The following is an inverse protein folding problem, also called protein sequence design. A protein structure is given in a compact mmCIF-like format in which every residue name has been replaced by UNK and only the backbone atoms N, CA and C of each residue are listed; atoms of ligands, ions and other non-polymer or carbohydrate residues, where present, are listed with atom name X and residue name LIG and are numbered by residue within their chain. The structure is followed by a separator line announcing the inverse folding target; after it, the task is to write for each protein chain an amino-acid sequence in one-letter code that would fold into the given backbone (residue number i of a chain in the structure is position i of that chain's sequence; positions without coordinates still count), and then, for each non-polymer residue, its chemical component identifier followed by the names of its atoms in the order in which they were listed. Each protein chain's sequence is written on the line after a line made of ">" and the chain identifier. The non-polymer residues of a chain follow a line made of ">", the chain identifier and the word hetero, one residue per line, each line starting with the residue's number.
data_IF_664218861582
#
_entry.id   IF_664218861582
#
_cell.length_a   1.000
_cell.length_b   1.000
_cell.length_c   1.000
_cell.angle_alpha   90.00
_cell.angle_beta   90.00
_cell.angle_gamma   90.00
#
_symmetry.space_group_name_H-M   'P 1'
#
loop_
_entity.id
_entity.type
_entity.pdbx_description
1 polymer ?
#
# COMPACT_ATOMS: atom_id res chain seq x y z
N UNK A 1 7.05 15.05 -7.66
CA UNK A 1 7.94 15.70 -6.55
C UNK A 1 8.81 14.08 -6.50
N UNK A 2 10.26 14.12 -6.72
CA UNK A 2 10.73 12.45 -6.05
C UNK A 2 10.66 12.16 -4.55
N UNK A 3 9.97 11.12 -4.48
CA UNK A 3 9.74 10.64 -3.13
C UNK A 3 11.09 10.90 -2.73
N UNK A 4 11.56 10.72 -1.26
CA UNK A 4 12.46 10.61 -0.68
C UNK A 4 13.41 9.63 -0.18
N UNK A 5 12.29 8.11 -0.78
CA UNK A 5 12.89 7.17 -0.85
C UNK A 5 13.77 6.72 -2.05
N UNK A 6 13.43 7.40 -3.53
CA UNK A 6 14.04 7.43 -4.84
C UNK A 6 14.97 7.49 -4.38
N UNK A 7 15.61 8.88 -3.60
CA UNK A 7 16.79 9.45 -3.31
C UNK A 7 17.60 8.43 -2.15
N UNK A 8 16.85 7.55 -1.21
CA UNK A 8 17.89 7.10 0.12
C UNK A 8 17.92 5.72 -1.02
N UNK A 9 17.28 5.21 -1.94
CA UNK A 9 17.33 3.67 -2.53
C UNK A 9 18.64 4.22 -3.36
N UNK A 10 19.30 5.17 -3.92
CA UNK A 10 20.15 5.39 -4.84
C UNK A 10 21.54 5.71 -3.92
N UNK A 11 21.02 5.80 -2.41
CA UNK A 11 22.59 6.08 -2.00
C UNK A 11 22.64 4.82 -0.79
N UNK A 12 21.93 4.38 -0.80
CA UNK A 12 21.99 2.97 0.21
C UNK A 12 22.23 1.64 -0.31
N UNK A 13 22.85 1.61 -1.78
CA UNK A 13 23.18 0.25 -2.48
C UNK A 13 22.95 -1.11 -2.02
N UNK A 14 21.98 -1.57 -1.95
CA UNK A 14 21.21 -2.59 -1.34
C UNK A 14 21.82 -3.19 -0.56
N UNK A 15 22.11 -2.75 0.82
CA UNK A 15 22.27 -3.01 2.07
C UNK A 15 21.92 -4.65 2.39
N UNK A 16 22.78 -5.42 2.97
CA UNK A 16 22.69 -7.05 3.90
C UNK A 16 21.57 -6.95 4.91
N UNK A 17 21.05 -7.91 4.71
CA UNK A 17 19.91 -8.22 5.88
C UNK A 17 20.08 -8.22 7.07
N UNK A 18 20.93 -7.59 7.83
CA UNK A 18 21.78 -7.83 9.24
C UNK A 18 21.54 -6.35 9.72
N UNK A 19 20.11 -6.61 10.30
CA UNK A 19 19.44 -5.21 10.87
C UNK A 19 19.07 -4.22 10.48
N UNK A 20 17.68 -4.01 10.65
CA UNK A 20 16.82 -2.98 10.04
C UNK A 20 17.55 -2.03 10.49
N UNK A 21 17.93 -0.73 9.71
CA UNK A 21 18.84 0.66 9.80
C UNK A 21 17.85 1.40 10.50
N UNK A 22 17.72 1.78 12.01
CA UNK A 22 16.53 2.72 12.35
C UNK A 22 16.40 4.03 11.59
N UNK A 23 17.15 4.84 10.84
CA UNK A 23 17.02 5.56 10.32
C UNK A 23 15.98 5.23 8.81
N UNK A 24 16.07 4.36 8.46
CA UNK A 24 15.40 3.89 7.18
C UNK A 24 13.74 3.70 7.86
N UNK A 25 14.01 2.83 9.09
CA UNK A 25 12.36 2.54 9.73
C UNK A 25 11.80 3.92 9.83
N UNK A 26 12.16 4.70 10.53
CA UNK A 26 12.00 5.79 10.78
C UNK A 26 11.70 7.20 9.69
N UNK A 27 12.53 6.89 8.88
CA UNK A 27 11.95 7.57 7.54
C UNK A 27 10.94 6.69 6.63
N UNK A 28 10.35 5.73 6.91
CA UNK A 28 9.06 4.77 6.51
C UNK A 28 8.11 5.18 7.27
N UNK A 29 8.44 5.31 8.55
CA UNK A 29 6.83 5.77 9.27
C UNK A 29 6.60 7.11 8.74
N UNK A 30 7.67 8.03 8.49
CA UNK A 30 7.08 9.53 8.38
C UNK A 30 6.54 9.11 6.78
N UNK A 31 7.17 8.35 5.51
CA UNK A 31 6.30 8.00 4.75
C UNK A 31 5.08 8.18 4.53
N UNK A 32 5.09 6.41 5.58
CA UNK A 32 4.02 6.30 5.51
C UNK A 32 2.91 6.97 6.21
N UNK A 33 2.47 8.09 6.63
CA UNK A 33 1.81 8.97 7.56
C UNK A 33 2.00 10.33 6.39
N UNK A 34 2.72 10.55 5.48
CA UNK A 34 2.42 11.82 4.53
C UNK A 34 1.58 11.22 3.48
N UNK A 35 2.16 10.02 2.66
CA UNK A 35 0.97 8.66 2.24
C UNK A 35 -0.21 8.39 2.59
N UNK A 36 -0.50 7.89 3.95
CA UNK A 36 -2.05 8.17 4.49
C UNK A 36 -2.80 9.44 4.72
N UNK A 37 -2.10 10.41 4.57
CA UNK A 37 -2.96 11.79 4.53
C UNK A 37 -3.34 12.08 3.20
N UNK A 38 -2.74 11.85 2.39
CA UNK A 38 -2.41 11.65 0.35
C UNK A 38 -4.02 11.33 -0.05
N UNK A 39 -3.60 9.83 0.66
CA UNK A 39 -4.80 8.53 0.11
C UNK A 39 -6.19 8.73 0.95
N UNK A 40 -6.01 9.40 1.92
CA UNK A 40 -7.32 10.12 2.68
C UNK A 40 -8.32 11.07 1.51
N UNK A 41 -7.47 12.17 1.00
CA UNK A 41 -7.96 12.75 -0.12
C UNK A 41 -8.76 11.90 -1.16
N UNK A 42 -7.66 11.01 -1.76
CA UNK A 42 -8.12 10.27 -2.93
C UNK A 42 -9.39 9.23 -1.98
N UNK A 43 -9.22 8.93 -1.37
CA UNK A 43 -10.89 8.02 -1.04
C UNK A 43 -12.35 8.83 -1.10
N UNK A 44 -11.77 10.21 -0.47
CA UNK A 44 -12.83 11.07 -0.87
C UNK A 44 -13.41 11.13 -1.95
N UNK A 45 -12.25 11.24 -3.25
CA UNK A 45 -12.41 12.10 -4.12
C UNK A 45 -13.51 10.06 -4.96
N UNK A 46 -12.73 9.38 -4.72
CA UNK A 46 -13.52 8.02 -4.87
C UNK A 46 -14.78 7.58 -4.42
N UNK A 47 -15.11 8.03 -3.40
CA UNK A 47 -16.93 8.12 -2.58
C UNK A 47 -17.38 8.63 -3.82
N UNK A 48 -17.09 10.07 -3.96
CA UNK A 48 -17.44 11.00 -4.99
C UNK A 48 -17.98 9.99 -6.55
N UNK A 49 -16.27 9.46 -7.05
CA UNK A 49 -16.83 8.72 -8.19
C UNK A 49 -15.86 7.29 -8.33
N UNK A 50 -16.30 6.15 -8.04
CA UNK A 50 -16.33 4.89 -7.72
C UNK A 50 -14.65 4.63 -8.54
N UNK A 51 -14.93 5.00 -9.87
CA UNK A 51 -14.21 4.54 -11.00
C UNK A 51 -13.18 6.15 -11.74
N UNK A 52 -13.33 7.08 -10.41
CA UNK A 52 -12.32 8.02 -11.00
C UNK A 52 -11.03 7.70 -11.51
N UNK A 53 -10.31 7.38 -12.27
CA UNK A 53 -9.06 7.32 -12.68
C UNK A 53 -7.77 7.99 -12.70
N UNK A 54 -8.06 9.34 -11.91
CA UNK A 54 -7.02 10.06 -11.57
C UNK A 54 -6.48 9.96 -10.05
N UNK A 55 -7.89 9.34 -9.47
CA UNK A 55 -7.73 9.10 -8.10
C UNK A 55 -7.23 7.47 -8.38
N UNK A 56 -7.20 7.06 -8.90
CA UNK A 56 -7.00 5.64 -8.89
C UNK A 56 -5.19 5.28 -9.21
N UNK A 57 -4.89 5.97 -9.96
CA UNK A 57 -3.52 6.21 -10.56
C UNK A 57 -2.79 7.00 -9.19
N UNK A 58 -3.08 7.62 -8.49
CA UNK A 58 -2.29 8.28 -7.22
C UNK A 58 -2.60 6.93 -5.82
N UNK A 59 -3.81 6.33 -5.92
CA UNK A 59 -3.62 5.22 -4.75
C UNK A 59 -2.64 4.31 -5.35
N UNK A 60 -2.76 4.08 -6.31
CA UNK A 60 -1.55 3.27 -7.08
C UNK A 60 -0.16 3.08 -6.82
N UNK A 61 -0.08 4.56 -7.06
CA UNK A 61 1.52 5.05 -6.93
C UNK A 61 1.81 5.31 -5.56
N UNK A 62 0.83 5.53 -4.57
CA UNK A 62 1.09 5.55 -3.01
C UNK A 62 1.13 4.07 -2.62
N UNK A 63 0.83 3.47 -2.89
CA UNK A 63 0.70 1.65 -2.21
C UNK A 63 2.51 1.26 -3.34
N UNK A 64 2.67 1.45 -4.49
CA UNK A 64 3.59 1.25 -4.76
C UNK A 64 4.86 1.51 -3.99
N UNK A 65 4.90 2.44 -3.84
CA UNK A 65 6.01 3.44 -3.14
C UNK A 65 5.46 2.56 -1.56
N UNK A 66 4.88 2.35 -0.76
CA UNK A 66 4.34 2.18 0.44
C UNK A 66 5.37 0.22 0.55
N UNK A 67 4.84 0.02 -0.16
CA UNK A 67 5.81 -1.87 -1.03
C UNK A 67 7.32 -1.91 -0.97
N UNK A 68 8.08 -0.49 -1.90
CA UNK A 68 9.02 -0.37 -1.94
C UNK A 68 9.60 -0.09 -0.73
N UNK A 69 10.12 0.54 -0.30
CA UNK A 69 9.39 1.40 0.93
C UNK A 69 9.88 0.39 2.63
N UNK A 70 8.53 -0.90 2.36
CA UNK A 70 7.98 -1.30 3.45
C UNK A 70 9.21 -2.43 3.42
N UNK A 71 9.47 -3.07 2.27
CA UNK A 71 10.44 -4.03 2.30
C UNK A 71 11.64 -3.85 2.48
N UNK A 72 12.20 -2.78 2.16
CA UNK A 72 13.54 -1.77 2.83
C UNK A 72 13.84 -2.01 4.44
N UNK A 73 12.51 -1.25 4.96
CA UNK A 73 12.15 -1.09 6.66
C UNK A 73 12.28 -2.20 6.88
N UNK A 74 12.31 -3.27 6.53
CA UNK A 74 12.09 -4.85 7.07
C UNK A 74 10.32 -5.11 7.28
N UNK A 75 9.37 -4.03 6.96
CA UNK A 75 7.74 -4.15 7.01
C UNK A 75 7.16 -4.88 5.77
N UNK A 76 7.79 -6.38 5.86
CA UNK A 76 7.45 -6.95 4.92
C UNK A 76 5.94 -7.44 4.45
N UNK A 77 5.45 -7.59 5.74
CA UNK A 77 3.90 -8.08 6.17
C UNK A 77 2.97 -7.28 5.45
N UNK A 78 3.45 -5.67 6.06
CA UNK A 78 2.48 -4.68 5.31
C UNK A 78 2.94 -4.49 3.84
N UNK A 79 4.42 -4.67 3.15
CA UNK A 79 4.69 -4.00 1.65
C UNK A 79 3.83 -5.44 1.26
N UNK A 80 3.69 -6.29 1.76
CA UNK A 80 3.34 -7.95 0.70
C UNK A 80 1.71 -7.46 0.92
N UNK A 81 0.99 -6.84 1.88
CA UNK A 81 -0.23 -6.35 1.42
C UNK A 81 -0.40 -5.51 1.04
N UNK A 82 0.47 -4.32 0.77
CA UNK A 82 0.35 -2.55 -0.43
C UNK A 82 0.66 -3.52 -1.60
N UNK A 83 1.79 -4.40 -1.81
CA UNK A 83 1.75 -4.64 -2.95
C UNK A 83 0.33 -5.47 -3.78
N UNK A 84 -0.46 -6.23 -3.16
CA UNK A 84 -1.66 -6.95 -3.52
C UNK A 84 -2.66 -5.87 -3.90
N UNK A 85 -3.20 -4.60 -2.80
CA UNK A 85 -3.93 -3.24 -3.04
C UNK A 85 -3.33 -2.71 -4.38
N UNK A 86 -2.05 -2.90 -4.38
CA UNK A 86 -1.50 -2.36 -5.51
C UNK A 86 -2.13 -2.75 -7.03
N UNK A 87 -1.92 -3.89 -7.04
CA UNK A 87 -2.42 -4.81 -8.48
C UNK A 87 -4.03 -4.54 -8.15
N UNK A 88 -4.60 -4.86 -7.39
CA UNK A 88 -5.92 -5.02 -7.74
C UNK A 88 -6.03 -3.02 -8.05
N UNK A 89 -5.90 -1.84 -7.49
CA UNK A 89 -5.85 -0.85 -7.90
C UNK A 89 -5.61 -1.15 -9.33
N UNK A 90 -4.76 -1.39 -10.19
CA UNK A 90 -4.02 -1.52 -11.35
C UNK A 90 -4.90 -2.14 -11.59
N UNK A 91 -6.07 -3.19 -11.45
CA UNK A 91 -6.96 -3.86 -11.99
C UNK A 91 -8.24 -3.04 -12.18
N UNK A 92 -8.18 -2.00 -11.60
CA UNK A 92 -9.58 -1.32 -11.57
C UNK A 92 -9.30 0.36 -12.57
N UNK A 93 -7.90 0.59 -12.43
CA UNK A 93 -7.67 1.57 -13.52
C UNK A 93 -7.42 0.99 -15.03
N UNK A 94 -7.23 -0.48 -15.12
CA UNK A 94 -7.59 -0.87 -16.52
C UNK A 94 -8.78 -1.72 -16.84
N UNK A 95 -9.73 -1.01 -16.17
CA UNK A 95 -11.08 -2.02 -16.20
C UNK A 95 -11.09 -3.07 -16.18
N UNK A 96 -10.65 -4.05 -15.29
CA UNK A 96 -10.11 -5.34 -15.71
C UNK A 96 -10.94 -5.92 -14.30
N UNK A 97 -11.10 -5.09 -13.28
CA UNK A 97 -12.04 -5.67 -12.13
C UNK A 97 -12.93 -5.98 -12.16
N UNK A 98 -13.10 -7.76 -11.60
CA UNK A 98 -14.55 -8.42 -12.32
C UNK A 98 -15.38 -7.86 -10.93
N UNK A 99 -14.89 -7.47 -10.12
CA UNK A 99 -15.99 -7.13 -8.47
C UNK A 99 -15.11 -5.56 -8.48
N UNK A 100 -16.09 -4.28 -9.60
CA UNK A 100 -14.69 -2.99 -8.90
C UNK A 100 -15.46 -2.30 -7.55
N UNK A 101 -16.71 -2.77 -7.17
CA UNK A 101 -17.48 -2.44 -5.83
C UNK A 101 -16.79 -2.83 -4.65
N UNK A 102 -16.76 -4.19 -4.46
CA UNK A 102 -15.80 -5.08 -3.65
C UNK A 102 -14.43 -4.61 -3.39
N UNK A 103 -14.05 -4.68 -4.46
CA UNK A 103 -12.35 -3.94 -4.77
C UNK A 103 -12.27 -2.45 -3.96
N UNK A 104 -13.25 -1.78 -4.54
CA UNK A 104 -12.99 -0.02 -4.18
C UNK A 104 -13.24 -0.74 -2.33
N UNK A 105 -14.36 -1.21 -2.00
CA UNK A 105 -14.40 -1.10 -0.55
C UNK A 105 -13.01 -1.91 0.58
N UNK A 106 -12.07 -2.51 -0.73
CA UNK A 106 -10.81 -3.38 0.27
C UNK A 106 -9.95 -1.77 -0.14
N UNK A 107 -9.98 -1.42 -0.85
CA UNK A 107 -8.82 -0.45 -1.28
C UNK A 107 -9.19 1.07 -0.12
N UNK A 108 -10.61 1.22 -0.10
CA UNK A 108 -10.78 2.43 1.01
C UNK A 108 -10.54 1.54 2.71
N UNK A 109 -11.05 0.46 3.02
CA UNK A 109 -10.35 -0.33 4.28
C UNK A 109 -8.88 -0.27 4.18
N UNK A 110 -8.05 -0.37 2.99
CA UNK A 110 -6.89 -0.24 3.44
C UNK A 110 -6.25 1.18 3.28
N UNK A 111 -6.34 2.57 2.95
CA UNK A 111 -6.18 3.02 3.02
C UNK A 111 -6.51 4.14 4.37
N UNK A 112 -7.70 3.44 5.02
CA UNK A 112 -8.07 3.26 6.89
C UNK A 112 -7.04 2.49 7.35
N UNK A 113 -6.73 1.69 7.34
CA UNK A 113 -5.13 1.14 8.10
C UNK A 113 -3.85 1.51 8.42
N UNK A 114 -3.58 2.40 6.84
CA UNK A 114 -2.24 2.49 7.08
C UNK A 114 -1.61 3.88 8.66
N UNK A 115 -2.50 4.30 9.02
CA UNK A 115 -2.14 5.24 10.33
C UNK A 115 -2.17 4.18 10.94
N UNK A 116 -3.09 3.21 11.42
CA UNK A 116 -2.73 2.26 12.33
C UNK A 116 -1.54 1.65 12.25
N UNK A 117 -1.33 1.05 11.35
CA UNK A 117 -0.16 0.20 10.89
C UNK A 117 1.23 1.57 11.48
N UNK A 118 1.00 2.68 10.85
CA UNK A 118 2.04 3.22 11.06
C UNK A 118 2.15 3.68 12.49
N UNK A 119 1.26 3.49 13.79
CA UNK A 119 1.09 4.00 14.96
C UNK A 119 1.65 2.28 15.42
N UNK A 120 1.54 1.52 14.99
CA UNK A 120 1.99 0.04 15.47
C UNK A 120 3.64 -0.06 15.28
N UNK A 121 4.02 -0.13 14.33
CA UNK A 121 5.45 0.05 13.30
C UNK A 121 6.29 1.38 14.41
N UNK A 122 5.71 2.28 14.32
CA UNK A 122 6.35 3.27 15.39
C UNK A 122 6.72 2.89 16.91
N UNK A 123 5.39 2.37 17.64
CA UNK A 123 5.53 1.66 19.36
C UNK A 123 6.16 0.23 19.25
N UNK A 124 6.85 -0.44 17.78
CA UNK A 124 7.50 -1.28 17.91
C UNK A 124 6.84 -2.39 18.73
N UNK A 125 5.37 -2.52 18.15
CA UNK A 125 3.90 -3.54 18.06
C UNK A 125 3.98 -4.26 16.95
N UNK A 126 2.72 -5.43 17.09
CA UNK A 126 2.49 -6.13 16.13
C UNK A 126 1.40 -5.39 15.33
N UNK A 127 1.71 -5.48 13.99
CA UNK A 127 0.32 -4.96 13.45
C UNK A 127 -1.14 -4.99 13.42
N UNK A 128 -1.92 -4.13 13.29
CA UNK A 128 -3.61 -4.35 13.97
C UNK A 128 -4.20 -5.61 13.01
N UNK A 129 -4.59 -6.30 14.03
CA UNK A 129 -5.20 -7.39 13.31
C UNK A 129 -6.03 -7.80 12.15
N UNK A 130 -7.00 -6.43 11.92
CA UNK A 130 -7.29 -6.43 10.76
C UNK A 130 -7.22 -6.80 9.11
N UNK A 131 -5.82 -6.39 9.14
CA UNK A 131 -4.62 -6.55 8.52
C UNK A 131 -4.93 -8.23 7.76
N UNK A 132 -5.18 -8.89 8.46
CA UNK A 132 -5.16 -10.80 8.21
C UNK A 132 -6.34 -10.83 7.52
N UNK A 133 -6.97 -9.59 7.67
CA UNK A 133 -8.51 -10.24 7.30
C UNK A 133 -9.05 -9.81 5.87
N UNK A 134 -8.55 -8.36 5.52
CA UNK A 134 -7.94 -7.64 4.38
C UNK A 134 -7.31 -8.03 3.65
N UNK A 135 -6.16 -8.98 4.14
CA UNK A 135 -5.04 -9.91 2.99
C UNK A 135 -5.87 -10.60 2.74
N UNK A 136 -6.24 -11.51 3.25
CA UNK A 136 -7.11 -12.71 2.71
C UNK A 136 -8.06 -12.50 1.55
N UNK A 137 -8.89 -11.03 2.04
CA UNK A 137 -9.75 -10.42 0.73
C UNK A 137 -9.19 -10.08 -0.10
N UNK A 138 -7.75 -9.45 -0.18
CA UNK A 138 -7.19 -8.69 -1.55
C UNK A 138 -7.25 -10.14 -2.26
N UNK A 139 -6.42 -11.51 -1.44
CA UNK A 139 -5.91 -12.80 -1.98
C UNK A 139 -7.12 -13.55 -3.44
N UNK A 140 -8.42 -13.18 -2.17
CA UNK A 140 -9.65 -13.97 -2.67
C UNK A 140 -9.68 -12.91 -4.18
N UNK A 141 -9.82 -11.24 -4.00
CA UNK A 141 -10.24 -10.63 -5.48
C UNK A 141 -8.99 -10.66 -6.37
N UNK A 142 -8.05 -10.96 -6.17
CA UNK A 142 -7.14 -11.61 -7.15
C UNK A 142 -6.88 -12.39 -7.40
N UNK A 143 -7.48 -13.71 -6.87
CA UNK A 143 -7.39 -14.99 -7.37
C UNK A 143 -9.09 -14.99 -8.48
N UNK A 144 -9.59 -14.42 -8.40
CA UNK A 144 -10.61 -13.69 -9.23
C UNK A 144 -10.19 -13.11 -10.13
N UNK A 145 -9.02 -12.57 -10.13
CA UNK A 145 -8.58 -11.82 -11.21
C UNK A 145 -7.25 -12.36 -12.07
N UNK A 146 -6.65 -12.95 -11.54
CA UNK A 146 -5.05 -14.21 -12.01
C UNK A 146 -5.96 -15.45 -13.05
N UNK A 147 -7.21 -15.46 -13.12
CA UNK A 147 -7.51 -16.36 -14.03
C UNK A 147 -7.88 -16.05 -15.12
N UNK A 148 -7.41 -15.47 -15.63
CA UNK A 148 -7.43 -14.39 -17.25
C UNK A 148 -6.37 -14.32 -17.98
N UNK A 149 -5.24 -14.40 -17.47
CA UNK A 149 -4.17 -13.96 -17.56
C UNK A 149 -3.12 -15.33 -18.00
N UNK A 150 -3.21 -16.07 -18.53
CA UNK A 150 -2.47 -17.48 -19.51
C UNK A 150 -2.46 -17.10 -20.92
#
# INVERSE_FOLDING_TARGET
>A
MRSLWQRLASLLGRAPRERIDPDIRDVFIAELDELSMLLSNQRAALRSTPVNPDALREVRRAFHTIKGSGLMAGAEVLGGFCARVEKLTLAMVEKRSRTPAETLKLIEAAIELLPDCARTIRADRPLPRAIVGLDRQARRLLGDADLVGS
#
